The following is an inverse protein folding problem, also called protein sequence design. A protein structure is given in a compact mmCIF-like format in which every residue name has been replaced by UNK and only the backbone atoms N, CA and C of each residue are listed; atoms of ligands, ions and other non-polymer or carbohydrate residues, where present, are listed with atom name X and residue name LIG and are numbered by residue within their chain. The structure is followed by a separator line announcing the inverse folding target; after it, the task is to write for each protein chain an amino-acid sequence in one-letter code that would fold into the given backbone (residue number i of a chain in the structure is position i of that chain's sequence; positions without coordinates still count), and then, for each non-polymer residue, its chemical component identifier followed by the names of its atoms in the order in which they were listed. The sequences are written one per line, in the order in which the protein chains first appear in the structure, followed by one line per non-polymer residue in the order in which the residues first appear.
data_IF_908410058483
#
_entry.id   IF_908410058483
#
_cell.length_a   1.000
_cell.length_b   1.000
_cell.length_c   1.000
_cell.angle_alpha   90.00
_cell.angle_beta   90.00
_cell.angle_gamma   90.00
#
_symmetry.space_group_name_H-M   'P 1'
#
loop_
_entity.id
_entity.type
_entity.pdbx_description
1 polymer ?
#
# COMPACT_ATOMS: atom_id res chain seq x y z
N UNK A 1 -19.91 -5.13 -32.33
CA UNK A 1 -19.52 -6.26 -31.43
C UNK A 1 -19.54 -5.51 -30.00
N UNK A 2 -20.76 -5.91 -29.00
CA UNK A 2 -20.32 -5.27 -27.86
C UNK A 2 -18.99 -6.34 -27.33
N UNK A 3 -18.27 -5.35 -26.37
CA UNK A 3 -17.07 -5.82 -25.76
C UNK A 3 -17.47 -6.53 -24.68
N UNK A 4 -16.80 -7.37 -24.29
CA UNK A 4 -16.60 -8.14 -22.81
C UNK A 4 -16.36 -7.15 -22.00
N UNK A 5 -16.54 -7.48 -20.48
CA UNK A 5 -16.46 -6.90 -19.47
C UNK A 5 -15.11 -7.15 -19.04
N UNK A 6 -14.16 -7.14 -18.19
CA UNK A 6 -13.26 -7.55 -17.03
C UNK A 6 -13.50 -8.31 -16.49
N UNK A 7 -13.15 -9.39 -15.99
CA UNK A 7 -13.08 -10.15 -15.00
C UNK A 7 -13.44 -9.66 -13.63
N UNK A 8 -13.63 -8.56 -13.11
CA UNK A 8 -13.97 -8.29 -11.64
C UNK A 8 -14.99 -7.94 -11.72
N UNK A 9 -16.15 -8.13 -12.89
CA UNK A 9 -17.29 -7.64 -13.21
C UNK A 9 -18.26 -9.45 -12.57
N UNK A 10 -18.30 -9.71 -11.33
CA UNK A 10 -19.46 -10.30 -10.58
C UNK A 10 -18.53 -10.54 -9.53
N UNK A 11 -19.22 -10.59 -9.03
CA UNK A 11 -21.00 -10.72 -7.60
C UNK A 11 -21.35 -10.47 -6.66
N UNK A 12 -22.72 -9.40 -6.69
CA UNK A 12 -23.24 -8.80 -5.87
C UNK A 12 -23.21 -9.34 -4.38
N UNK A 13 -23.47 -8.77 -3.35
CA UNK A 13 -23.72 -8.94 -1.88
C UNK A 13 -23.93 -7.54 -0.92
N UNK A 14 -25.95 -6.97 -1.46
CA UNK A 14 -26.42 -6.28 -0.47
C UNK A 14 -26.44 -4.79 -1.13
N UNK A 15 -27.28 -4.57 -1.90
CA UNK A 15 -28.16 -3.51 -2.09
C UNK A 15 -28.74 -3.04 -1.23
N UNK A 16 -28.87 -2.07 0.00
CA UNK A 16 -29.53 -1.14 0.71
C UNK A 16 -29.35 -0.24 -0.02
N UNK A 17 -30.18 0.08 -1.41
CA UNK A 17 -30.48 1.40 -1.59
C UNK A 17 -31.93 2.13 -0.95
N UNK A 18 -31.07 3.43 -0.21
CA UNK A 18 -31.93 4.23 0.52
C UNK A 18 -31.91 5.84 -0.30
N UNK A 19 -32.87 6.35 -0.78
CA UNK A 19 -33.07 7.48 -1.58
C UNK A 19 -32.27 8.34 -0.82
N UNK A 20 -31.56 9.48 -1.63
CA UNK A 20 -30.88 11.21 -0.90
C UNK A 20 -30.79 11.14 0.17
N UNK A 21 -29.17 11.46 0.80
CA UNK A 21 -28.61 11.75 1.54
C UNK A 21 -26.68 11.72 0.87
N UNK A 22 -26.53 12.98 0.68
CA UNK A 22 -25.04 13.29 -0.08
C UNK A 22 -24.08 13.04 0.88
N UNK A 23 -23.85 12.26 1.18
CA UNK A 23 -23.03 11.29 2.50
C UNK A 23 -22.80 9.94 2.57
N UNK A 24 -22.85 9.32 1.53
CA UNK A 24 -22.88 7.50 1.60
C UNK A 24 -20.93 7.49 1.54
N UNK A 25 -20.54 6.42 2.23
CA UNK A 25 -19.53 6.01 2.25
C UNK A 25 -19.59 4.28 1.73
N UNK A 26 -18.48 4.59 1.00
CA UNK A 26 -18.07 2.91 0.18
C UNK A 26 -17.14 2.16 0.68
N UNK A 27 -17.24 1.06 1.39
CA UNK A 27 -16.28 -0.04 2.03
C UNK A 27 -16.09 -1.61 1.38
N UNK A 28 -15.33 -1.57 0.62
CA UNK A 28 -15.01 -3.67 0.18
C UNK A 28 -14.21 -4.04 1.13
N UNK A 29 -14.70 -5.37 1.40
CA UNK A 29 -13.49 -6.15 2.26
C UNK A 29 -13.39 -7.20 0.88
N UNK A 30 -12.40 -7.95 1.87
CA UNK A 30 -11.98 -9.53 0.99
C UNK A 30 -11.47 -10.42 2.32
N UNK A 31 -13.12 -11.22 2.41
CA UNK A 31 -13.63 -12.28 3.76
C UNK A 31 -13.53 -10.78 5.02
N UNK A 32 -12.99 -10.88 6.20
CA UNK A 32 -13.26 -10.08 7.03
C UNK A 32 -12.51 -8.58 6.88
N UNK A 33 -11.18 -8.40 5.91
CA UNK A 33 -10.22 -7.24 5.52
C UNK A 33 -10.93 -6.38 4.67
N UNK A 34 -10.53 -5.11 5.20
CA UNK A 34 -10.97 -3.94 4.18
C UNK A 34 -9.80 -3.90 3.47
N UNK A 35 -10.42 -3.50 2.27
CA UNK A 35 -9.26 -3.74 0.95
C UNK A 35 -9.96 -2.16 0.27
N UNK A 36 -10.91 -1.16 0.38
CA UNK A 36 -11.38 -0.17 -0.45
C UNK A 36 -12.15 1.07 1.03
N UNK A 37 -11.59 1.78 0.72
CA UNK A 37 -12.79 2.91 1.02
C UNK A 37 -13.13 3.95 0.76
N UNK A 38 -14.01 4.77 0.68
CA UNK A 38 -14.18 6.17 0.05
C UNK A 38 -15.30 6.77 0.16
N UNK A 39 -15.37 8.00 0.47
CA UNK A 39 -16.46 8.75 0.33
C UNK A 39 -17.44 8.79 -0.82
N UNK A 40 -18.91 8.47 -0.68
CA UNK A 40 -19.24 7.95 -1.89
C UNK A 40 -20.10 9.58 -2.97
N UNK A 41 -19.55 10.56 -2.22
CA UNK A 41 -19.55 11.80 -3.52
C UNK A 41 -17.98 12.34 -3.46
N UNK A 42 -17.22 11.64 -2.85
CA UNK A 42 -15.92 11.50 -2.91
C UNK A 42 -15.30 11.05 -3.94
N UNK A 43 -14.81 11.91 -5.26
CA UNK A 43 -13.73 10.87 -5.97
C UNK A 43 -12.56 10.23 -5.33
N UNK A 44 -11.89 10.63 -4.30
CA UNK A 44 -11.23 10.21 -2.90
C UNK A 44 -11.50 8.71 -2.89
N UNK A 45 -10.69 7.94 -2.93
CA UNK A 45 -10.64 6.30 -2.49
C UNK A 45 -9.36 5.84 -1.61
N UNK A 46 -9.38 4.82 -0.75
CA UNK A 46 -8.16 4.62 -0.18
C UNK A 46 -8.24 2.89 -0.44
N UNK A 47 -7.28 2.53 -0.89
CA UNK A 47 -7.06 1.37 -1.54
C UNK A 47 -6.25 0.45 -0.62
N UNK A 48 -6.45 -1.28 -0.28
CA UNK A 48 -5.06 -1.46 0.74
C UNK A 48 -4.68 -2.61 0.21
N UNK A 49 -3.52 -3.48 -0.10
CA UNK A 49 -2.78 -4.05 -0.57
C UNK A 49 -2.60 -5.17 0.71
N UNK A 50 -2.26 -6.53 0.71
CA UNK A 50 -2.04 -7.34 1.79
C UNK A 50 -0.92 -8.50 1.14
N UNK A 51 -0.25 -9.32 1.58
CA UNK A 51 0.15 -10.40 1.43
C UNK A 51 -0.44 -11.31 1.58
N UNK A 52 0.10 -12.66 1.20
CA UNK A 52 -0.32 -14.15 1.67
C UNK A 52 -0.42 -14.72 3.57
N UNK A 53 0.45 -13.85 3.97
CA UNK A 53 0.45 -13.89 5.42
C UNK A 53 -0.37 -13.00 5.81
N UNK A 54 -1.37 -11.70 5.45
CA UNK A 54 -2.24 -11.26 5.52
C UNK A 54 -1.54 -9.48 6.34
N UNK A 55 -0.17 -9.53 6.15
CA UNK A 55 0.59 -8.44 6.15
C UNK A 55 -0.27 -7.56 5.50
N UNK A 56 -0.13 -6.12 5.91
CA UNK A 56 -0.02 -5.12 4.85
C UNK A 56 1.05 -4.55 3.54
N UNK A 57 0.98 -4.80 2.52
CA UNK A 57 2.22 -4.20 1.57
C UNK A 57 1.58 -3.34 0.69
N UNK A 58 0.68 -2.65 1.10
CA UNK A 58 0.04 -1.27 0.01
C UNK A 58 -0.76 -0.31 0.70
N UNK A 59 -0.62 1.43 0.25
CA UNK A 59 -2.13 1.71 0.64
C UNK A 59 -1.53 2.96 -0.57
N UNK A 60 -3.17 3.02 -1.10
CA UNK A 60 -2.85 4.06 -2.30
C UNK A 60 -4.03 4.65 -2.25
N UNK A 61 -4.10 5.99 -2.46
CA UNK A 61 -5.01 7.32 -1.97
C UNK A 61 -5.21 7.53 -3.81
N UNK A 62 -6.42 7.50 -4.03
CA UNK A 62 -6.39 7.64 -5.10
C UNK A 62 -7.55 8.94 -5.48
N UNK A 63 -7.85 9.39 -6.48
CA UNK A 63 -8.95 10.59 -6.83
C UNK A 63 -9.01 9.88 -8.10
N UNK A 64 -10.69 9.41 -8.49
CA UNK A 64 -11.11 8.41 -9.13
C UNK A 64 -10.60 7.28 -9.63
N UNK A 65 -9.73 7.07 -10.68
CA UNK A 65 -8.47 5.65 -10.91
C UNK A 65 -7.59 6.27 -10.86
N UNK A 66 -6.67 7.38 -10.40
CA UNK A 66 -5.72 8.07 -10.86
C UNK A 66 -5.10 8.03 -8.62
N UNK A 67 -3.87 7.80 -9.17
CA UNK A 67 -2.98 7.74 -8.06
C UNK A 67 -3.03 8.75 -7.35
N UNK A 68 -2.67 9.70 -6.48
CA UNK A 68 -2.39 10.43 -5.42
C UNK A 68 -1.38 10.19 -4.29
N UNK A 69 -1.73 9.76 -3.85
CA UNK A 69 -0.31 8.96 -3.00
C UNK A 69 -0.16 7.45 -2.94
N UNK A 70 1.02 7.02 -2.60
CA UNK A 70 0.78 5.56 -2.62
C UNK A 70 2.44 5.17 -1.11
N UNK A 71 2.02 4.23 -0.79
CA UNK A 71 2.53 3.94 0.49
C UNK A 71 3.11 2.47 0.24
N UNK A 72 4.39 1.44 0.45
CA UNK A 72 4.42 -0.10 0.35
C UNK A 72 5.46 -0.06 1.54
N UNK A 73 5.32 -1.52 1.45
CA UNK A 73 6.49 -1.94 2.43
C UNK A 73 6.58 -3.58 2.31
N UNK A 74 8.08 -3.88 2.29
CA UNK A 74 8.33 -5.02 2.53
C UNK A 74 8.69 -5.73 3.45
N UNK A 75 8.85 -7.08 3.69
CA UNK A 75 9.04 -7.87 4.99
C UNK A 75 9.80 -9.10 4.78
N UNK A 76 10.88 -9.16 5.41
CA UNK A 76 11.47 -10.20 5.81
C UNK A 76 10.81 -11.30 6.68
N UNK A 77 11.14 -12.67 6.94
CA UNK A 77 10.94 -14.09 7.11
C UNK A 77 9.87 -13.79 8.55
N UNK A 78 10.70 -12.86 9.24
CA UNK A 78 10.83 -12.32 11.05
C UNK A 78 9.62 -11.21 10.99
N UNK A 79 9.10 -10.95 9.84
CA UNK A 79 8.11 -9.86 10.01
C UNK A 79 8.67 -8.19 10.23
N UNK A 80 9.83 -8.38 9.95
CA UNK A 80 10.49 -6.83 10.12
C UNK A 80 10.45 -6.03 8.85
N UNK A 81 10.48 -4.71 8.26
CA UNK A 81 10.02 -4.50 7.35
C UNK A 81 11.28 -3.76 6.82
N UNK A 82 12.03 -4.30 5.78
CA UNK A 82 12.96 -4.38 4.64
C UNK A 82 13.57 -3.50 3.89
N UNK A 83 12.07 -3.16 3.34
CA UNK A 83 11.78 -1.66 2.46
C UNK A 83 10.50 -0.82 2.53
N UNK A 84 10.54 0.57 3.16
CA UNK A 84 9.41 0.93 2.94
C UNK A 84 9.66 2.56 1.85
N UNK A 85 8.42 2.25 0.71
CA UNK A 85 8.18 3.54 -0.61
C UNK A 85 7.18 4.23 0.49
N UNK A 86 7.31 5.42 -0.27
CA UNK A 86 6.56 6.57 -0.44
C UNK A 86 6.76 7.28 -1.73
N UNK A 87 5.31 7.23 -2.24
CA UNK A 87 5.04 8.00 -3.64
C UNK A 87 4.17 8.99 -3.70
N UNK A 88 4.16 10.23 -4.49
CA UNK A 88 3.43 11.38 -4.60
C UNK A 88 2.69 11.32 -6.24
N UNK A 89 1.96 10.97 -6.10
CA UNK A 89 0.92 10.87 -7.84
C UNK A 89 2.09 9.73 -8.29
N UNK A 90 2.28 10.07 -9.58
CA UNK A 90 2.96 9.26 -10.63
C UNK A 90 4.37 9.38 -10.23
N UNK A 91 4.79 10.13 -9.43
CA UNK A 91 6.14 10.23 -9.62
C UNK A 91 7.21 9.06 -9.11
N UNK A 92 8.31 8.53 -9.43
CA UNK A 92 9.35 7.75 -8.51
C UNK A 92 9.14 7.60 -7.02
N UNK A 93 8.82 6.40 -6.38
CA UNK A 93 8.64 6.79 -4.62
C UNK A 93 10.00 7.20 -4.44
N UNK A 94 10.22 7.55 -3.00
CA UNK A 94 10.85 7.37 -2.22
C UNK A 94 11.02 6.24 -1.15
N UNK A 95 12.34 5.25 -1.26
CA UNK A 95 12.40 4.03 -0.46
C UNK A 95 13.37 4.35 0.35
N UNK A 96 13.70 3.36 1.61
CA UNK A 96 13.87 3.77 2.87
C UNK A 96 14.48 2.02 2.68
N UNK A 97 15.55 1.05 2.62
CA UNK A 97 16.28 -0.23 2.80
C UNK A 97 16.59 -0.28 4.14
N UNK A 98 16.10 -1.26 4.59
CA UNK A 98 16.81 -1.90 5.60
C UNK A 98 17.54 -2.95 5.92
N UNK A 99 18.51 -3.23 7.20
CA UNK A 99 18.78 -4.26 6.77
C UNK A 99 19.03 -4.84 8.39
N UNK A 100 18.18 -5.73 8.95
CA UNK A 100 18.93 -6.30 10.16
C UNK A 100 19.77 -7.75 10.10
N UNK A 101 20.74 -7.19 11.58
CA UNK A 101 21.25 -8.39 12.06
C UNK A 101 20.41 -10.12 12.15
N UNK A 102 21.46 -10.77 13.06
CA UNK A 102 20.74 -12.12 13.53
C UNK A 102 19.96 -11.45 14.84
N UNK A 103 20.27 -10.58 15.15
CA UNK A 103 19.94 -10.12 16.74
C UNK A 103 18.32 -9.31 16.21
N UNK A 104 18.21 -9.18 15.55
CA UNK A 104 17.47 -8.23 14.59
C UNK A 104 17.56 -6.82 15.00
N UNK A 105 19.13 -6.37 15.27
CA UNK A 105 19.50 -4.82 15.08
C UNK A 105 19.81 -4.48 13.98
N UNK A 106 19.56 -3.35 13.72
CA UNK A 106 19.89 -2.55 12.15
C UNK A 106 21.35 -2.89 12.00
N UNK A 107 21.40 -3.58 11.09
CA UNK A 107 22.95 -3.62 10.77
C UNK A 107 23.20 -2.32 9.65
N UNK A 108 22.44 -2.25 8.90
CA UNK A 108 22.78 -0.40 8.03
C UNK A 108 20.97 -0.20 7.37
N UNK A 109 21.70 0.68 6.61
CA UNK A 109 19.86 1.73 6.08
C UNK A 109 20.33 2.65 4.89
N UNK A 110 19.68 2.76 3.67
CA UNK A 110 19.99 3.16 2.69
C UNK A 110 18.47 3.91 2.39
N UNK A 111 18.51 4.88 1.84
CA UNK A 111 17.22 6.02 1.48
C UNK A 111 17.78 5.73 -0.45
N UNK A 112 16.52 5.96 -0.95
CA UNK A 112 16.43 6.00 -2.50
C UNK A 112 15.36 7.62 -2.56
N UNK A 113 15.74 8.45 -3.71
CA UNK A 113 15.20 9.46 -3.49
C UNK A 113 14.28 9.79 -4.93
N UNK A 114 13.25 9.47 -5.81
CA UNK A 114 12.81 9.01 -6.78
C UNK A 114 13.73 7.72 -7.84
N UNK A 115 14.17 8.53 -8.83
CA UNK A 115 15.09 8.07 -9.86
C UNK A 115 16.63 8.00 -9.12
N UNK A 116 17.07 8.48 -8.12
CA UNK A 116 18.57 8.81 -7.80
C UNK A 116 19.68 7.52 -7.26
N UNK A 117 20.02 7.50 -7.48
CA UNK A 117 21.13 6.18 -6.40
C UNK A 117 20.83 6.28 -5.07
N UNK A 118 20.50 4.83 -4.06
CA UNK A 118 20.18 5.10 -3.06
C UNK A 118 21.76 5.09 -2.52
N UNK A 119 21.40 5.71 -1.39
CA UNK A 119 22.16 6.16 -0.33
C UNK A 119 22.75 5.90 1.17
N UNK A 120 23.63 5.54 1.65
CA UNK A 120 23.53 4.81 3.17
C UNK A 120 23.86 5.98 3.39
N UNK A 121 22.58 6.11 4.64
CA UNK A 121 22.07 6.77 6.06
C UNK A 121 22.65 5.96 7.43
N UNK A 122 22.39 4.99 7.46
CA UNK A 122 23.03 4.56 8.78
C UNK A 122 23.86 3.33 8.87
N UNK A 123 25.11 3.34 9.04
CA UNK A 123 25.71 1.82 9.26
C UNK A 123 26.02 1.67 10.23
N UNK A 124 25.70 0.20 11.09
CA UNK A 124 26.34 -0.14 12.29
C UNK A 124 26.53 -0.94 11.97
N UNK A 125 28.20 -1.42 12.54
CA UNK A 125 29.23 -2.03 12.77
C UNK A 125 29.01 -2.96 13.83
N UNK A 126 28.02 -3.64 14.41
CA UNK A 126 28.12 -4.83 15.06
C UNK A 126 29.17 -5.41 14.87
N UNK A 127 30.32 -5.45 16.04
CA UNK A 127 31.35 -6.56 16.38
C UNK A 127 31.34 -7.64 16.66
N UNK A 128 31.27 -8.72 15.64
CA UNK A 128 30.89 -9.51 16.64
C UNK A 128 31.45 -10.47 17.81
N UNK A 129 31.39 -10.59 19.17
CA UNK A 129 32.30 -10.50 20.02
C UNK A 129 32.46 -12.40 20.59
#
# INVERSE_FOLDING_TARGET
APQALPSWAAVLGGDRAQPQAATAWSWRYDGERLVSRGGGLSERATVMSYDAEGRQVGVQELLGDEPQSGQTWAYDDAGRVVEACHSWSANAPNCTSTVYDHRGRVAWREVRVGEEPARVIELNHYTCR
#
